data_IF_575601528877
#
_entry.id   IF_575601528877
#
_cell.length_a   1.000
_cell.length_b   1.000
_cell.length_c   1.000
_cell.angle_alpha   90.00
_cell.angle_beta   90.00
_cell.angle_gamma   90.00
#
_symmetry.space_group_name_H-M   'P 1'
#
loop_
_entity.id
_entity.type
_entity.pdbx_description
1 polymer ?
#
# COMPACT_ATOMS: atom_id res chain seq x y z
N UNK A 1 6.77 10.63 5.61
CA UNK A 1 5.44 11.52 5.67
C UNK A 1 4.89 12.07 4.69
N UNK A 2 3.45 12.19 4.46
CA UNK A 2 2.87 13.14 3.32
C UNK A 2 2.38 14.33 3.63
N UNK A 3 2.17 15.68 3.53
CA UNK A 3 1.44 16.60 3.86
C UNK A 3 0.38 16.75 3.85
N UNK A 4 -0.17 16.38 2.65
CA UNK A 4 -1.60 16.16 2.36
C UNK A 4 -2.20 14.98 2.73
N UNK A 5 -3.38 14.88 2.89
CA UNK A 5 -3.96 13.98 2.83
C UNK A 5 -4.47 13.26 2.01
N UNK A 6 -4.47 11.73 1.84
CA UNK A 6 -4.53 10.79 0.90
C UNK A 6 -5.42 9.72 1.39
N UNK A 7 -6.59 9.39 1.00
CA UNK A 7 -7.24 8.09 1.10
C UNK A 7 -6.37 7.07 0.82
N UNK A 8 -6.77 5.96 1.62
CA UNK A 8 -6.06 4.76 1.73
C UNK A 8 -6.96 3.80 2.42
N UNK A 9 -6.72 2.58 1.84
CA UNK A 9 -7.44 1.21 2.82
C UNK A 9 -7.38 1.39 4.03
N UNK A 10 -8.54 1.46 4.83
CA UNK A 10 -7.97 1.72 6.59
C UNK A 10 -8.83 0.25 7.57
N UNK A 11 -8.76 -0.76 6.38
CA UNK A 11 -9.04 -1.75 6.64
C UNK A 11 -7.85 -2.75 7.04
N UNK A 12 -6.48 -2.54 5.90
CA UNK A 12 -5.47 -3.15 5.81
C UNK A 12 -4.54 -2.13 5.92
N UNK A 13 -4.69 -1.20 6.51
CA UNK A 13 -3.53 -0.37 6.81
C UNK A 13 -2.37 -0.85 7.40
N UNK A 14 -1.18 -0.22 6.31
CA UNK A 14 0.32 -0.56 6.50
C UNK A 14 1.16 1.38 6.50
N UNK A 15 1.90 1.28 7.54
CA UNK A 15 2.39 2.13 7.49
C UNK A 15 3.56 2.35 5.87
N UNK A 16 3.71 3.26 5.46
CA UNK A 16 4.65 3.16 3.97
C UNK A 16 6.08 3.41 4.43
N UNK A 17 6.95 2.60 3.93
CA UNK A 17 8.27 2.33 4.23
C UNK A 17 9.24 3.35 5.05
N UNK A 18 9.04 4.65 4.16
CA UNK A 18 9.41 5.50 4.39
C UNK A 18 9.33 6.43 5.83
N UNK A 19 8.02 6.36 6.54
CA UNK A 19 7.49 6.64 7.28
C UNK A 19 7.68 5.70 8.49
N UNK A 20 7.92 4.51 8.50
CA UNK A 20 8.27 3.05 8.99
C UNK A 20 10.07 3.20 9.24
N UNK A 21 11.02 3.57 8.40
CA UNK A 21 12.11 4.09 9.05
C UNK A 21 12.70 5.21 9.36
N UNK A 22 11.65 6.28 8.86
CA UNK A 22 11.47 7.42 10.45
C UNK A 22 11.59 7.52 11.70
N UNK A 23 10.52 6.80 11.66
CA UNK A 23 10.51 6.65 13.08
C UNK A 23 11.27 5.43 13.82
N UNK A 24 11.92 4.52 13.29
CA UNK A 24 12.63 3.35 13.61
C UNK A 24 14.58 4.49 13.75
N UNK A 25 14.29 5.26 12.95
CA UNK A 25 15.78 6.49 12.92
C UNK A 25 15.88 7.48 14.33
N UNK A 26 14.92 7.31 14.90
CA UNK A 26 14.34 8.06 16.09
C UNK A 26 14.47 6.99 17.30
N UNK A 27 13.78 5.90 17.22
CA UNK A 27 13.71 5.18 18.55
C UNK A 27 13.81 3.84 17.90
N UNK A 28 15.33 3.08 17.60
CA UNK A 28 15.38 2.10 16.89
C UNK A 28 14.36 0.90 16.52
N UNK A 29 14.76 -0.01 15.97
CA UNK A 29 13.66 -1.31 15.43
C UNK A 29 13.08 -2.13 16.63
N UNK A 30 11.92 -1.95 16.36
CA UNK A 30 11.55 -3.14 17.73
C UNK A 30 12.03 -4.05 18.15
N UNK A 31 12.20 -4.04 19.60
CA UNK A 31 12.90 -5.79 19.73
C UNK A 31 12.18 -6.59 19.79
N UNK A 32 11.23 -6.62 19.20
CA UNK A 32 9.77 -7.75 18.87
C UNK A 32 9.28 -8.07 17.73
N UNK A 33 9.06 -8.89 17.18
CA UNK A 33 8.26 -8.99 15.75
C UNK A 33 6.76 -8.55 16.18
N UNK A 34 6.03 -7.80 15.71
CA UNK A 34 5.01 -7.15 16.11
C UNK A 34 4.59 -8.19 16.15
N UNK A 35 3.36 -8.03 17.29
CA UNK A 35 2.14 -8.98 17.70
C UNK A 35 1.42 -8.94 16.13
N UNK A 36 0.87 -10.55 15.92
CA UNK A 36 -0.16 -11.04 15.57
C UNK A 36 -1.50 -9.86 15.59
N UNK A 37 -1.88 -8.89 14.40
CA UNK A 37 -2.85 -7.70 14.08
C UNK A 37 -3.99 -8.71 15.09
N UNK A 38 -4.41 -8.06 16.21
CA UNK A 38 -5.85 -7.99 17.19
C UNK A 38 -6.66 -7.23 15.51
N UNK A 39 -7.72 -8.03 15.15
CA UNK A 39 -8.59 -7.96 14.52
C UNK A 39 -9.07 -6.75 14.60
N UNK A 40 -9.51 -5.42 13.89
CA UNK A 40 -9.88 -4.26 14.44
C UNK A 40 -11.01 -4.55 14.71
N UNK A 41 -12.05 -4.33 15.99
CA UNK A 41 -13.84 -4.73 15.90
C UNK A 41 -14.14 -4.20 14.77
N UNK A 42 -15.32 -5.46 14.29
CA UNK A 42 -16.01 -5.09 13.32
C UNK A 42 -17.04 -4.07 13.89
N UNK A 43 -17.02 -2.87 12.95
CA UNK A 43 -18.01 -2.25 12.65
C UNK A 43 -19.50 -2.06 12.41
N UNK A 44 -20.31 -2.29 13.04
CA UNK A 44 -21.49 -2.33 13.29
C UNK A 44 -22.54 -2.27 11.57
N UNK A 45 -22.00 -1.50 11.11
CA UNK A 45 -22.56 -0.06 10.10
C UNK A 45 -22.53 -0.88 8.56
N UNK A 46 -21.73 -1.79 8.12
CA UNK A 46 -21.98 -2.36 7.05
C UNK A 46 -22.70 -3.30 6.39
N UNK A 47 -23.98 -2.27 5.50
CA UNK A 47 -24.87 -3.89 4.50
C UNK A 47 -24.07 -4.55 3.68
N UNK A 48 -24.57 -5.94 3.20
CA UNK A 48 -24.16 -6.94 2.94
C UNK A 48 -23.61 -7.02 1.35
N UNK A 49 -22.24 -7.86 1.20
CA UNK A 49 -21.53 -7.70 0.46
C UNK A 49 -21.63 -7.65 -1.18
N UNK A 50 -21.72 -6.80 -1.70
CA UNK A 50 -21.91 -7.06 -3.94
C UNK A 50 -20.66 -7.76 -4.56
N UNK A 51 -20.70 -8.97 -4.42
CA UNK A 51 -20.40 -9.13 -6.12
C UNK A 51 -18.48 -8.52 -5.87
N UNK A 52 -17.75 -9.70 -5.45
CA UNK A 52 -15.86 -9.17 -5.27
C UNK A 52 -15.90 -9.81 -7.04
N UNK A 53 -15.33 -8.67 -7.69
CA UNK A 53 -14.65 -8.87 -8.66
C UNK A 53 -13.52 -10.19 -9.43
N UNK A 54 -13.67 -10.61 -10.56
CA UNK A 54 -12.60 -12.17 -10.18
C UNK A 54 -11.22 -11.38 -9.75
N UNK A 55 -10.64 -12.13 -9.00
CA UNK A 55 -9.12 -11.97 -8.80
C UNK A 55 -8.11 -12.30 -9.98
N UNK A 56 -7.61 -10.66 -10.16
CA UNK A 56 -6.50 -10.91 -11.67
C UNK A 56 -5.67 -11.61 -10.86
N UNK A 57 -4.34 -12.16 -11.18
CA UNK A 57 -3.21 -13.04 -11.16
C UNK A 57 -2.35 -11.56 -10.58
N UNK A 58 -2.37 -12.21 -9.32
CA UNK A 58 -0.78 -11.88 -8.77
C UNK A 58 0.62 -11.75 -9.56
N UNK A 59 0.97 -10.86 -10.51
CA UNK A 59 1.87 -10.96 -10.80
C UNK A 59 2.65 -9.96 -10.86
N UNK A 60 4.22 -10.47 -10.42
CA UNK A 60 5.20 -9.54 -9.68
C UNK A 60 5.07 -8.72 -8.57
N UNK A 61 4.95 -9.70 -6.67
CA UNK A 61 4.41 -9.01 -5.60
C UNK A 61 5.29 -7.88 -5.88
N UNK A 62 5.87 -6.49 -5.62
CA UNK A 62 6.44 -5.92 -5.30
C UNK A 62 7.27 -6.12 -3.55
N UNK A 63 8.60 -5.87 -3.79
CA UNK A 63 9.63 -6.23 -2.48
C UNK A 63 8.95 -5.74 -1.60
N UNK A 64 8.45 -4.11 -1.62
CA UNK A 64 7.70 -3.51 -1.09
C UNK A 64 6.32 -2.96 -0.98
N UNK A 65 5.38 -3.81 -1.00
CA UNK A 65 3.89 -3.35 -1.41
C UNK A 65 3.15 -1.81 -1.20
N UNK A 66 4.30 -1.36 -0.05
CA UNK A 66 3.58 0.11 0.02
C UNK A 66 4.69 1.48 0.44
N UNK A 67 6.12 1.00 -0.89
CA UNK A 67 7.07 1.84 -0.77
C UNK A 67 6.62 2.45 -2.27
N UNK A 68 6.71 4.13 -2.10
CA UNK A 68 6.93 4.74 -3.82
C UNK A 68 7.46 3.91 -4.58
N UNK A 69 7.14 3.62 -5.77
CA UNK A 69 8.43 3.40 -6.87
C UNK A 69 8.53 4.48 -7.25
N UNK A 70 10.35 3.78 -7.55
CA UNK A 70 11.65 4.19 -8.00
C UNK A 70 11.56 4.29 -9.82
N UNK A 71 11.29 6.18 -10.31
CA UNK A 71 11.13 5.32 -12.23
C UNK A 71 12.62 5.01 -12.67
N UNK A 72 13.82 5.17 -12.37
CA UNK A 72 15.05 4.87 -12.35
C UNK A 72 15.06 3.11 -12.39
N UNK A 73 14.09 2.38 -11.44
CA UNK A 73 14.40 0.97 -11.22
C UNK A 73 13.81 0.47 -12.85
N UNK A 74 12.75 0.70 -13.56
CA UNK A 74 11.73 0.12 -14.44
C UNK A 74 11.18 -0.59 -14.14
N UNK A 75 10.86 -1.69 -15.07
CA UNK A 75 9.88 -3.27 -14.70
C UNK A 75 8.34 -2.46 -13.98
N UNK A 76 7.63 -1.84 -15.43
CA UNK A 76 6.46 -1.36 -15.11
C UNK A 76 5.58 -2.71 -15.55
N UNK A 77 4.08 -2.49 -14.87
CA UNK A 77 3.08 -3.32 -15.03
C UNK A 77 2.32 -3.01 -17.05
N UNK A 78 2.32 -1.98 -16.99
CA UNK A 78 1.79 -1.46 -18.00
C UNK A 78 1.52 0.23 -18.00
N UNK A 79 1.34 0.36 -19.36
CA UNK A 79 1.73 1.86 -20.26
C UNK A 79 0.19 2.06 -20.77
N UNK A 80 -0.14 3.03 -20.58
CA UNK A 80 -1.04 4.05 -20.94
C UNK A 80 -1.05 5.54 -21.99
N UNK A 81 -1.33 6.03 -22.73
CA UNK A 81 -1.39 7.40 -23.88
C UNK A 81 -2.63 8.29 -23.31
N UNK A 82 -2.65 8.90 -23.05
CA UNK A 82 -4.13 9.44 -22.53
C UNK A 82 -3.95 11.31 -22.67
N UNK A 83 -4.82 11.48 -23.93
CA UNK A 83 -4.52 12.95 -24.02
C UNK A 83 -2.95 13.23 -24.56
N UNK A 84 -2.03 12.46 -25.30
CA UNK A 84 -1.06 12.93 -25.43
C UNK A 84 -0.04 12.79 -24.00
N UNK A 85 -0.31 12.18 -23.07
CA UNK A 85 0.64 12.15 -21.59
C UNK A 85 0.41 10.70 -21.57
N UNK A 86 1.70 10.46 -21.47
CA UNK A 86 2.04 8.59 -20.66
C UNK A 86 1.91 8.66 -19.12
N UNK A 87 1.10 7.84 -18.86
CA UNK A 87 0.84 7.31 -17.37
C UNK A 87 1.39 5.43 -17.78
N UNK A 88 2.51 5.77 -16.65
CA UNK A 88 3.01 4.47 -15.86
C UNK A 88 2.67 3.89 -14.90
N UNK A 89 2.14 2.47 -14.46
CA UNK A 89 1.64 1.63 -13.88
C UNK A 89 2.30 0.93 -13.22
N UNK A 90 2.64 0.56 -11.83
CA UNK A 90 3.51 -0.27 -10.76
C UNK A 90 2.94 -0.42 -10.11
#
# INVERSE_FOLDING_TARGET
MAPFYQYMDTENFKLPHDDLQGIQKIYGPPDKPPPHRSQPPSDPRKPDRQTRPPRIPTGDKPSQPNAKPNICDGGFNTLAILRREMFVFK
#
